data_IF_612170969332
#
_entry.id   IF_612170969332
#
_cell.length_a   1.000
_cell.length_b   1.000
_cell.length_c   1.000
_cell.angle_alpha   90.00
_cell.angle_beta   90.00
_cell.angle_gamma   90.00
#
_symmetry.space_group_name_H-M   'P 1'
#
loop_
_entity.id
_entity.type
_entity.pdbx_description
1 polymer ?
#
# COMPACT_ATOMS: atom_id res chain seq x y z
N UNK A 1 -75.81 -46.16 16.28
CA UNK A 1 -75.74 -45.30 17.00
C UNK A 1 -73.63 -44.96 17.03
N UNK A 2 -73.13 -44.42 15.97
CA UNK A 2 -71.70 -44.70 15.60
C UNK A 2 -70.94 -43.49 15.24
N UNK A 3 -70.36 -42.76 16.16
CA UNK A 3 -69.73 -41.46 16.65
C UNK A 3 -68.83 -41.55 15.48
N UNK A 4 -68.77 -40.35 14.34
CA UNK A 4 -67.33 -40.18 13.71
C UNK A 4 -66.56 -39.33 14.39
N UNK A 5 -65.08 -40.02 15.05
CA UNK A 5 -64.08 -38.72 15.46
C UNK A 5 -63.47 -38.71 14.02
N UNK A 6 -63.32 -37.07 13.96
CA UNK A 6 -62.75 -36.28 13.37
C UNK A 6 -61.47 -36.28 13.39
N UNK A 7 -60.25 -36.63 12.96
CA UNK A 7 -58.93 -36.69 13.17
C UNK A 7 -58.62 -35.29 12.55
N UNK A 8 -58.27 -34.05 13.31
CA UNK A 8 -57.36 -33.04 13.04
C UNK A 8 -55.65 -33.58 12.53
N UNK A 9 -55.12 -33.24 11.17
CA UNK A 9 -54.24 -33.21 10.73
C UNK A 9 -53.27 -31.93 10.80
N UNK A 10 -52.92 -31.54 12.15
CA UNK A 10 -51.87 -30.09 12.33
C UNK A 10 -51.00 -30.33 11.11
N UNK A 11 -50.58 -29.82 9.84
CA UNK A 11 -49.36 -29.56 9.36
C UNK A 11 -48.73 -28.66 9.80
N UNK A 12 -47.69 -28.85 10.46
CA UNK A 12 -46.30 -28.30 10.63
C UNK A 12 -45.74 -27.86 10.09
N UNK A 13 -45.73 -26.01 9.13
CA UNK A 13 -44.68 -26.04 8.34
C UNK A 13 -43.59 -25.49 9.05
N UNK A 14 -42.36 -26.02 8.80
CA UNK A 14 -41.19 -25.84 8.94
C UNK A 14 -40.46 -24.81 8.28
N UNK A 15 -40.35 -23.19 8.74
CA UNK A 15 -39.77 -22.92 8.24
C UNK A 15 -38.47 -22.95 8.71
N UNK A 16 -37.49 -23.36 7.76
CA UNK A 16 -36.33 -23.09 7.65
C UNK A 16 -35.77 -21.88 7.33
N UNK A 17 -35.58 -20.78 8.40
CA UNK A 17 -34.51 -20.04 8.44
C UNK A 17 -33.15 -20.21 7.89
N UNK A 18 -32.60 -19.71 6.77
CA UNK A 18 -31.46 -20.07 5.90
C UNK A 18 -30.77 -19.14 6.70
N UNK A 19 -29.33 -19.33 7.72
CA UNK A 19 -28.38 -18.92 8.37
C UNK A 19 -27.36 -18.50 7.36
N UNK A 20 -27.67 -17.60 6.65
CA UNK A 20 -26.69 -17.33 5.57
C UNK A 20 -25.31 -16.90 6.49
N UNK A 21 -24.60 -18.28 6.74
CA UNK A 21 -22.92 -18.06 7.21
C UNK A 21 -22.04 -17.07 6.53
N UNK A 22 -22.49 -16.02 7.10
CA UNK A 22 -21.21 -14.90 6.83
C UNK A 22 -19.88 -15.48 7.33
N UNK A 23 -18.93 -15.59 6.72
CA UNK A 23 -18.00 -16.31 7.03
C UNK A 23 -17.57 -15.57 8.33
N UNK A 24 -17.24 -16.12 9.46
CA UNK A 24 -15.96 -14.81 10.47
C UNK A 24 -15.34 -15.33 9.84
N UNK A 25 -14.84 -14.05 9.45
CA UNK A 25 -12.93 -13.70 9.01
C UNK A 25 -12.48 -13.64 10.58
N UNK A 26 -11.39 -14.77 10.52
CA UNK A 26 -11.27 -14.53 12.64
C UNK A 26 -10.78 -13.31 12.08
N UNK A 27 -11.10 -12.26 13.32
CA UNK A 27 -10.14 -11.37 13.31
C UNK A 27 -8.78 -11.02 13.88
N UNK A 28 -7.82 -11.23 12.58
CA UNK A 28 -6.59 -10.87 12.04
C UNK A 28 -6.38 -9.27 12.64
N UNK A 29 -6.24 -9.38 13.69
CA UNK A 29 -5.44 -7.93 14.48
C UNK A 29 -4.60 -7.45 13.60
N UNK A 30 -5.18 -6.46 12.98
CA UNK A 30 -4.38 -5.78 12.33
C UNK A 30 -3.11 -5.22 13.08
N UNK A 31 -1.57 -5.43 12.15
CA UNK A 31 -0.61 -4.62 12.60
C UNK A 31 -0.57 -3.47 13.14
N UNK A 32 -0.05 -3.26 14.38
CA UNK A 32 0.34 -1.92 14.58
C UNK A 32 1.04 -1.05 13.65
N UNK A 33 0.34 0.36 13.40
CA UNK A 33 1.54 1.23 12.09
C UNK A 33 2.76 0.83 12.37
N UNK A 34 3.52 1.29 13.50
CA UNK A 34 4.96 1.21 14.42
C UNK A 34 5.33 0.20 13.83
N UNK A 35 4.81 -1.21 14.30
CA UNK A 35 5.07 -2.68 14.44
C UNK A 35 5.62 -2.57 12.92
N UNK A 36 4.47 -2.54 12.04
CA UNK A 36 4.78 -2.71 10.67
C UNK A 36 5.54 -1.87 9.76
N UNK A 37 6.17 -0.54 10.38
CA UNK A 37 7.34 0.04 9.88
C UNK A 37 8.56 -0.64 10.58
N UNK A 38 8.63 -0.69 11.60
CA UNK A 38 9.68 -1.98 12.82
C UNK A 38 9.78 -3.16 11.41
N UNK A 39 9.12 -3.63 11.25
CA UNK A 39 8.99 -4.76 10.45
C UNK A 39 9.84 -4.96 9.00
N UNK A 40 9.21 -3.50 8.53
CA UNK A 40 9.41 -3.07 7.32
C UNK A 40 11.22 -2.96 7.24
N UNK A 41 11.62 -2.00 7.71
CA UNK A 41 13.01 -1.29 8.37
C UNK A 41 13.96 -2.35 8.53
N UNK A 42 13.56 -3.75 9.73
CA UNK A 42 14.28 -4.76 9.95
C UNK A 42 14.46 -5.38 8.78
N UNK A 43 13.90 -5.78 7.44
CA UNK A 43 13.99 -6.40 6.14
C UNK A 43 14.71 -5.59 5.58
N UNK A 44 14.87 -4.18 5.12
CA UNK A 44 15.73 -3.94 4.57
C UNK A 44 17.19 -3.58 5.03
N UNK A 45 17.41 -3.44 6.27
CA UNK A 45 18.38 -3.94 6.82
C UNK A 45 19.29 -5.13 6.48
N UNK A 46 18.32 -6.43 6.43
CA UNK A 46 18.65 -7.35 6.10
C UNK A 46 19.22 -7.44 4.46
N UNK A 47 18.44 -7.13 3.73
CA UNK A 47 18.60 -6.82 2.20
C UNK A 47 19.83 -6.29 1.80
N UNK A 48 19.72 -4.99 3.00
CA UNK A 48 21.32 -4.12 2.97
C UNK A 48 22.66 -5.00 3.41
N UNK A 49 22.22 -5.72 3.32
CA UNK A 49 23.65 -6.29 4.25
C UNK A 49 23.84 -8.15 3.83
N UNK A 50 23.27 -8.11 2.68
CA UNK A 50 22.73 -9.34 1.93
C UNK A 50 22.83 -10.36 3.07
N UNK A 51 21.66 -10.38 3.83
CA UNK A 51 21.50 -11.49 4.53
C UNK A 51 19.92 -11.18 4.72
N UNK A 52 19.17 -12.04 3.78
CA UNK A 52 17.74 -11.96 3.18
C UNK A 52 17.65 -13.64 4.08
N UNK A 53 16.22 -13.84 4.74
CA UNK A 53 15.59 -14.55 5.02
C UNK A 53 14.65 -15.12 4.00
N UNK A 54 14.43 -14.64 2.92
CA UNK A 54 13.31 -15.36 1.82
C UNK A 54 12.17 -15.44 2.71
N UNK A 55 11.45 -14.77 3.45
CA UNK A 55 10.13 -15.38 4.39
C UNK A 55 9.34 -15.53 3.68
N UNK A 56 8.09 -16.57 3.88
CA UNK A 56 6.86 -16.79 3.20
C UNK A 56 6.69 -16.95 1.82
N UNK A 57 8.15 -17.63 1.21
CA UNK A 57 7.86 -18.07 -0.49
C UNK A 57 7.27 -19.44 -0.75
N UNK A 58 6.94 -20.16 -0.06
CA UNK A 58 6.54 -21.74 0.28
C UNK A 58 5.65 -22.05 -0.40
N UNK A 59 5.02 -22.93 -0.86
CA UNK A 59 3.87 -24.00 -1.73
C UNK A 59 2.83 -23.45 -0.35
N UNK A 60 3.37 -24.23 1.21
CA UNK A 60 2.71 -23.99 2.07
C UNK A 60 1.85 -22.56 2.02
N UNK A 61 2.73 -21.27 2.41
CA UNK A 61 2.02 -20.03 2.62
C UNK A 61 1.32 -19.79 1.06
N UNK A 62 1.59 -20.62 -0.29
CA UNK A 62 0.75 -19.95 -1.33
C UNK A 62 -1.09 -20.71 -0.37
N UNK A 63 -0.66 -22.00 -0.31
CA UNK A 63 -2.16 -22.87 -0.12
C UNK A 63 -2.88 -21.86 0.90
N UNK A 64 -2.18 -21.13 1.92
CA UNK A 64 -2.72 -20.63 3.34
C UNK A 64 -3.33 -19.40 2.56
N UNK A 65 -2.84 -18.98 1.67
CA UNK A 65 -3.74 -17.67 0.51
C UNK A 65 -4.55 -17.58 -0.35
N UNK A 66 -4.75 -18.73 -1.08
CA UNK A 66 -5.85 -19.03 -1.56
C UNK A 66 -7.47 -18.35 -1.17
N UNK A 67 -7.51 -18.51 0.20
CA UNK A 67 -9.01 -17.94 0.52
C UNK A 67 -9.08 -16.56 1.26
N UNK A 68 -7.95 -15.50 1.30
CA UNK A 68 -7.61 -14.60 1.41
C UNK A 68 -5.92 -13.51 1.61
N UNK A 69 -6.19 -12.53 1.81
CA UNK A 69 -4.99 -11.65 2.36
C UNK A 69 -4.99 -10.87 3.00
N UNK A 70 -3.17 -10.94 4.14
CA UNK A 70 -3.77 -10.01 4.94
C UNK A 70 -2.50 -9.37 4.99
N UNK A 71 -2.10 -8.18 3.87
CA UNK A 71 -0.91 -7.32 4.12
C UNK A 71 -0.96 -6.53 4.91
N UNK A 72 0.20 -6.78 6.16
CA UNK A 72 0.57 -5.75 6.91
C UNK A 72 0.73 -4.02 6.69
N UNK A 73 1.26 -4.19 5.39
CA UNK A 73 1.87 -2.64 4.91
C UNK A 73 1.19 -2.30 3.68
N UNK A 74 0.64 -1.13 3.20
CA UNK A 74 0.80 -0.83 1.73
C UNK A 74 2.25 -0.18 1.39
N UNK A 75 2.60 -0.24 0.03
CA UNK A 75 3.83 0.26 -0.21
C UNK A 75 3.89 0.58 -1.71
N UNK A 76 3.28 1.78 -1.83
CA UNK A 76 3.58 2.96 -3.24
C UNK A 76 4.73 3.28 -3.59
N UNK A 77 5.55 2.85 -4.63
CA UNK A 77 6.72 2.42 -5.32
C UNK A 77 6.68 2.75 -6.64
N UNK A 78 7.92 3.10 -7.66
CA UNK A 78 8.55 3.17 -8.76
C UNK A 78 8.51 1.64 -9.30
N UNK A 79 7.70 1.90 -10.77
CA UNK A 79 7.89 0.76 -11.42
C UNK A 79 9.19 0.12 -12.04
N UNK A 80 10.52 1.21 -11.46
CA UNK A 80 11.91 0.94 -11.71
C UNK A 80 11.82 -0.64 -11.80
N UNK A 81 12.76 -1.31 -12.56
CA UNK A 81 12.95 -2.39 -12.55
C UNK A 81 13.96 -3.09 -10.99
N UNK A 82 14.81 -1.59 -10.45
CA UNK A 82 15.77 -2.03 -9.69
C UNK A 82 15.23 -2.22 -7.95
N UNK A 83 13.89 -1.41 -8.17
CA UNK A 83 13.31 -1.38 -7.13
C UNK A 83 11.94 -2.10 -6.00
N UNK A 84 12.06 -3.20 -6.52
CA UNK A 84 10.84 -4.32 -6.49
C UNK A 84 10.62 -4.51 -4.90
N UNK A 85 9.76 -3.72 -4.23
CA UNK A 85 9.35 -3.85 -2.56
C UNK A 85 9.84 -5.25 -1.98
N UNK A 86 9.50 -6.00 -2.19
CA UNK A 86 9.33 -7.08 -1.70
C UNK A 86 10.69 -7.99 -1.40
N UNK A 87 12.01 -7.52 -2.56
CA UNK A 87 12.93 -7.84 -2.24
C UNK A 87 13.50 -6.89 -1.03
N UNK A 88 13.67 -5.33 -1.56
CA UNK A 88 13.79 -4.69 -0.82
C UNK A 88 13.40 -4.36 0.72
N UNK A 89 12.57 -4.70 1.06
CA UNK A 89 12.25 -5.03 2.37
C UNK A 89 12.05 -6.78 2.87
N UNK A 90 12.77 -7.69 2.53
CA UNK A 90 12.70 -8.59 2.54
C UNK A 90 11.10 -9.34 3.26
N UNK A 91 10.11 -10.00 1.81
CA UNK A 91 8.95 -10.08 1.94
C UNK A 91 8.47 -10.90 1.61
N UNK A 92 7.38 -11.06 1.61
CA UNK A 92 7.22 -12.73 0.81
C UNK A 92 5.80 -12.44 0.56
N UNK A 93 5.26 -13.68 0.45
CA UNK A 93 3.74 -14.36 -0.64
C UNK A 93 3.52 -13.53 0.98
N UNK A 94 1.55 -12.28 0.53
CA UNK A 94 0.72 -12.29 1.47
C UNK A 94 1.28 -10.94 2.44
N UNK A 95 2.36 -10.73 2.73
CA UNK A 95 2.94 -9.66 3.55
C UNK A 95 2.80 -8.02 2.92
N UNK A 96 2.38 -7.69 1.65
CA UNK A 96 2.63 -6.34 1.08
C UNK A 96 1.82 -6.14 0.10
N UNK A 97 1.03 -5.23 0.49
CA UNK A 97 0.09 -5.01 -0.83
C UNK A 97 0.74 -3.75 -1.54
N UNK A 98 1.26 -3.92 -2.68
CA UNK A 98 2.09 -3.61 -3.59
C UNK A 98 2.12 -2.61 -4.52
N UNK A 99 2.05 -1.47 -4.66
CA UNK A 99 1.06 -0.85 -5.74
C UNK A 99 2.98 0.25 -6.66
N UNK A 100 2.85 -0.27 -7.83
CA UNK A 100 3.94 0.23 -8.84
C UNK A 100 3.12 0.91 -9.88
N UNK A 101 3.82 2.53 -10.00
CA UNK A 101 3.64 3.29 -11.55
C UNK A 101 5.39 4.42 -10.88
N UNK A 102 5.11 4.37 -12.23
CA UNK A 102 6.51 5.61 -13.12
C UNK A 102 6.58 6.20 -11.73
N UNK A 103 7.64 6.75 -11.45
CA UNK A 103 7.68 7.71 -10.40
C UNK A 103 6.57 7.90 -9.06
N UNK A 104 6.06 6.99 -8.31
CA UNK A 104 5.47 6.43 -7.35
C UNK A 104 4.46 8.00 -7.41
N UNK A 105 3.54 8.28 -8.14
CA UNK A 105 2.56 9.05 -8.17
C UNK A 105 1.67 8.58 -7.64
N UNK A 106 0.74 9.22 -7.26
CA UNK A 106 -0.87 8.83 -7.27
C UNK A 106 -1.85 9.01 -7.37
N UNK A 107 -2.73 8.61 -8.51
CA UNK A 107 -3.76 9.18 -9.62
C UNK A 107 -4.86 8.42 -9.01
N UNK A 108 -6.29 8.29 -9.40
CA UNK A 108 -7.26 7.58 -8.91
C UNK A 108 -7.45 6.11 -8.89
N UNK A 109 -6.68 5.37 -9.53
CA UNK A 109 -6.30 3.86 -9.67
C UNK A 109 -5.11 3.82 -8.45
N UNK A 110 -4.19 4.18 -8.76
CA UNK A 110 -3.43 4.46 -6.91
C UNK A 110 -4.12 4.09 -5.78
N UNK A 111 -4.74 5.53 -5.65
CA UNK A 111 -5.40 6.08 -4.44
C UNK A 111 -6.71 5.01 -4.17
N UNK A 112 -7.30 4.43 -4.80
CA UNK A 112 -8.56 3.77 -5.16
C UNK A 112 -7.74 2.50 -4.04
N UNK A 113 -6.48 1.76 -5.15
CA UNK A 113 -6.28 0.51 -4.35
C UNK A 113 -5.42 0.66 -2.84
N UNK A 114 -4.94 1.67 -2.62
CA UNK A 114 -4.83 1.72 -1.13
C UNK A 114 -5.98 2.17 -0.19
N UNK A 115 -7.40 2.60 -0.43
CA UNK A 115 -8.32 2.59 0.01
C UNK A 115 -9.01 1.37 0.34
N UNK A 116 -8.67 0.21 -1.30
CA UNK A 116 -9.35 -1.06 -1.08
C UNK A 116 -8.40 -1.61 0.01
N UNK A 117 -7.24 -1.33 0.65
CA UNK A 117 -6.36 -2.00 1.63
C UNK A 117 -6.71 -1.59 2.83
N UNK A 118 -6.79 -0.28 3.03
CA UNK A 118 -7.25 0.07 4.20
C UNK A 118 -8.55 -0.31 4.41
N UNK A 119 -9.31 -0.20 4.21
CA UNK A 119 -11.06 -0.53 3.98
C UNK A 119 -11.34 -2.19 4.13
N UNK A 120 -10.76 -2.34 3.67
CA UNK A 120 -10.93 -3.94 3.31
C UNK A 120 -9.94 -5.07 3.11
N UNK A 121 -8.94 -4.92 3.44
CA UNK A 121 -7.78 -5.50 4.02
C UNK A 121 -7.43 -5.24 5.10
N UNK A 122 -7.97 -4.26 6.03
CA UNK A 122 -7.34 -3.57 7.12
C UNK A 122 -6.36 -3.39 7.32
N UNK A 123 -5.23 -2.93 6.55
CA UNK A 123 -4.02 -2.31 6.08
C UNK A 123 -3.93 -1.24 7.44
N UNK A 124 -2.28 -0.90 8.16
CA UNK A 124 -2.56 0.37 8.94
C UNK A 124 -1.44 1.17 8.81
N UNK A 125 -0.48 0.18 7.90
CA UNK A 125 0.60 1.54 7.70
C UNK A 125 0.31 1.26 5.85
N UNK A 126 1.10 2.68 5.62
CA UNK A 126 1.17 3.33 3.90
C UNK A 126 2.58 3.77 3.95
N UNK A 127 3.63 3.28 3.22
CA UNK A 127 4.56 3.63 2.64
C UNK A 127 4.67 4.21 1.05
N UNK A 128 5.15 5.64 0.74
CA UNK A 128 5.84 6.08 -0.45
C UNK A 128 6.71 5.93 -0.87
N UNK A 129 7.77 5.05 -1.74
CA UNK A 129 9.07 4.78 -1.34
C UNK A 129 9.48 5.11 -2.98
N UNK A 130 10.13 6.63 -2.43
CA UNK A 130 10.73 6.67 -3.70
C UNK A 130 12.13 6.14 -4.01
N UNK A 131 12.73 6.94 -4.88
CA UNK A 131 14.48 5.82 -4.96
C UNK A 131 15.52 6.99 -5.95
N UNK A 132 16.38 6.79 -5.58
CA UNK A 132 17.57 7.79 -6.09
C UNK A 132 17.42 7.79 -7.97
N UNK A 133 17.79 8.32 -8.44
CA UNK A 133 18.03 8.42 -9.99
C UNK A 133 17.14 8.10 -10.63
N UNK A 134 15.44 8.42 -10.04
CA UNK A 134 13.91 7.79 -10.71
C UNK A 134 14.39 8.44 -12.00
N UNK A 135 14.08 7.75 -13.32
CA UNK A 135 14.14 7.73 -14.85
C UNK A 135 12.38 8.62 -14.75
N UNK A 136 11.69 8.82 -14.30
CA UNK A 136 10.43 9.46 -14.20
C UNK A 136 10.65 10.87 -13.76
N UNK A 137 11.10 11.13 -12.61
CA UNK A 137 11.89 12.59 -12.04
C UNK A 137 12.77 12.97 -13.24
N UNK A 138 13.40 12.67 -13.23
CA UNK A 138 14.50 13.10 -14.37
C UNK A 138 13.62 13.20 -15.65
N UNK A 139 12.71 12.92 -16.03
CA UNK A 139 11.85 13.05 -17.24
C UNK A 139 11.16 14.67 -17.07
N UNK A 140 10.71 14.55 -15.89
CA UNK A 140 9.71 15.83 -15.40
C UNK A 140 11.13 16.92 -15.16
N UNK A 141 12.10 16.81 -14.90
CA UNK A 141 13.51 17.88 -14.95
C UNK A 141 13.39 18.42 -15.98
N UNK A 142 13.48 17.36 -17.00
CA UNK A 142 13.75 17.78 -18.81
C UNK A 142 13.34 18.18 -19.25
N UNK A 143 11.94 17.95 -19.38
CA UNK A 143 10.69 18.10 -20.55
C UNK A 143 9.27 18.37 -19.43
N UNK A 144 9.14 19.76 -19.45
CA UNK A 144 7.81 19.59 -19.20
C UNK A 144 6.35 19.27 -20.49
N UNK A 145 7.38 19.14 -21.29
CA UNK A 145 6.44 19.23 -22.52
C UNK A 145 6.48 17.32 -23.06
N UNK A 146 6.19 16.55 -22.40
CA UNK A 146 5.97 15.37 -22.65
C UNK A 146 4.90 14.77 -23.24
N UNK A 147 4.86 13.87 -24.14
CA UNK A 147 3.70 13.73 -25.37
C UNK A 147 3.43 12.34 -24.74
N UNK A 148 2.02 12.24 -25.10
CA UNK A 148 1.53 10.51 -25.11
C UNK A 148 0.89 10.79 -23.94
N UNK A 149 0.99 8.97 -23.47
CA UNK A 149 0.82 9.16 -21.75
C UNK A 149 1.64 9.46 -20.78
N UNK A 150 3.07 9.68 -21.40
CA UNK A 150 4.11 9.48 -20.54
C UNK A 150 3.87 11.12 -19.51
N UNK A 151 3.17 12.58 -20.70
CA UNK A 151 2.74 13.36 -19.98
C UNK A 151 2.12 13.53 -18.68
N UNK A 152 0.79 12.41 -18.21
CA UNK A 152 0.19 12.31 -17.10
C UNK A 152 1.43 12.41 -16.16
N UNK A 153 2.35 11.49 -16.12
CA UNK A 153 3.23 11.12 -15.10
C UNK A 153 4.14 11.81 -14.83
N UNK A 154 4.25 12.90 -15.87
CA UNK A 154 5.55 14.07 -15.92
C UNK A 154 4.80 15.36 -15.43
N UNK A 155 3.29 15.40 -15.71
CA UNK A 155 2.14 16.11 -15.06
C UNK A 155 2.24 16.39 -13.33
N UNK A 156 2.29 15.07 -12.72
CA UNK A 156 1.95 15.09 -11.69
C UNK A 156 3.38 15.18 -10.37
N UNK A 157 4.72 14.86 -11.79
CA UNK A 157 5.48 14.96 -10.49
C UNK A 157 6.05 16.75 -10.95
N UNK A 158 5.56 17.56 -11.43
CA UNK A 158 5.76 18.70 -12.03
C UNK A 158 6.00 19.64 -10.95
N UNK A 159 5.15 19.67 -9.78
CA UNK A 159 4.99 20.69 -8.40
C UNK A 159 6.05 20.19 -7.95
N UNK A 160 6.73 18.83 -7.77
CA UNK A 160 7.72 18.81 -6.47
C UNK A 160 9.12 19.34 -7.73
N UNK A 161 8.93 19.37 -9.06
CA UNK A 161 10.25 20.00 -9.53
C UNK A 161 10.22 21.71 -9.75
N UNK A 162 8.83 22.00 -9.36
CA UNK A 162 9.38 23.88 -9.14
C UNK A 162 9.54 23.72 -7.50
N UNK A 163 9.38 23.15 -6.94
CA UNK A 163 9.17 22.99 -5.56
C UNK A 163 10.77 23.13 -4.83
N UNK A 164 11.29 22.57 -6.18
CA UNK A 164 13.16 21.89 -5.81
C UNK A 164 14.01 22.70 -7.08
N UNK A 165 13.51 23.60 -7.59
CA UNK A 165 14.24 23.98 -8.85
C UNK A 165 15.64 24.75 -8.14
N UNK A 166 15.44 25.54 -6.98
CA UNK A 166 16.24 26.62 -6.73
C UNK A 166 17.45 26.00 -5.75
N UNK A 167 16.88 24.68 -5.13
CA UNK A 167 17.67 24.07 -4.20
C UNK A 167 18.96 23.43 -4.84
N UNK A 168 19.99 23.52 -3.72
CA UNK A 168 21.81 23.07 -3.76
C UNK A 168 21.47 21.71 -4.18
N UNK A 169 22.47 21.38 -4.80
CA UNK A 169 23.13 19.70 -4.54
C UNK A 169 22.54 18.83 -6.19
N UNK A 170 21.70 17.56 -5.47
CA UNK A 170 21.37 16.81 -6.53
C UNK A 170 19.94 17.08 -6.80
N UNK A 171 19.51 17.92 -7.90
CA UNK A 171 18.09 18.31 -8.04
C UNK A 171 17.04 16.60 -8.56
N UNK A 172 18.00 15.76 -8.86
CA UNK A 172 17.41 14.67 -9.52
C UNK A 172 16.98 13.96 -8.02
N UNK A 173 17.67 13.95 -7.00
CA UNK A 173 18.06 13.51 -6.03
C UNK A 173 16.46 14.52 -5.12
N UNK A 174 16.70 15.79 -5.26
CA UNK A 174 15.87 16.49 -4.19
C UNK A 174 14.52 16.41 -4.77
N UNK A 175 14.49 16.33 -5.78
CA UNK A 175 13.03 16.51 -6.80
C UNK A 175 12.33 15.02 -6.14
N UNK A 176 13.17 13.87 -5.56
CA UNK A 176 12.69 12.41 -5.40
C UNK A 176 12.30 12.75 -4.05
N UNK A 177 12.89 12.94 -2.99
CA UNK A 177 12.68 13.36 -1.77
C UNK A 177 11.42 14.22 -1.76
N UNK A 178 11.04 15.50 -2.56
CA UNK A 178 10.33 16.04 -2.36
C UNK A 178 8.49 15.67 -3.04
N UNK A 179 8.96 14.81 -4.10
CA UNK A 179 7.83 13.99 -4.54
C UNK A 179 7.15 12.60 -3.56
N UNK A 180 8.31 12.21 -2.86
CA UNK A 180 7.91 11.46 -2.10
C UNK A 180 6.78 11.59 -0.97
N UNK A 181 7.35 12.96 -0.42
CA UNK A 181 6.25 13.54 0.42
C UNK A 181 5.04 14.29 0.42
N UNK A 182 5.44 14.51 -0.73
CA UNK A 182 4.04 15.46 -1.87
C UNK A 182 2.98 14.54 -1.83
N UNK A 183 3.19 13.28 -2.68
CA UNK A 183 2.37 12.01 -2.46
C UNK A 183 1.84 11.62 -1.33
N UNK A 184 3.10 11.32 -0.11
CA UNK A 184 2.70 10.79 0.81
C UNK A 184 1.78 12.06 1.74
N UNK A 185 1.76 13.59 1.41
CA UNK A 185 0.86 14.67 2.23
C UNK A 185 -0.51 13.96 1.11
N UNK A 186 0.00 14.20 -0.10
CA UNK A 186 -1.71 13.57 -1.02
C UNK A 186 -2.72 12.99 -0.32
N UNK A 187 -1.71 11.44 -0.58
CA UNK A 187 -2.35 10.37 0.41
C UNK A 187 -3.17 10.48 1.72
N UNK A 188 -2.62 11.40 2.64
CA UNK A 188 -2.92 11.95 4.05
C UNK A 188 -4.13 12.46 3.74
N UNK A 189 -4.29 13.55 2.58
CA UNK A 189 -5.45 14.48 2.72
C UNK A 189 -6.62 13.90 1.52
N UNK A 190 -6.67 12.43 1.21
CA UNK A 190 -7.47 12.31 0.69
C UNK A 190 -8.93 11.86 0.66
N UNK A 191 -9.72 12.44 0.29
CA UNK A 191 -10.92 12.73 0.86
C UNK A 191 -11.96 11.32 -0.38
N UNK A 192 -13.44 10.94 -0.04
CA UNK A 192 -13.07 10.82 1.53
C UNK A 192 -13.21 9.88 2.52
N UNK A 193 -11.96 9.14 1.95
CA UNK A 193 -11.58 7.77 3.31
C UNK A 193 -10.21 7.98 3.60
N UNK A 194 -9.66 7.76 2.69
CA UNK A 194 -8.22 8.19 3.77
C UNK A 194 -7.69 8.84 4.36
N UNK A 195 -8.46 10.31 4.58
CA UNK A 195 -8.42 11.30 5.24
C UNK A 195 -8.96 11.09 6.47
N UNK A 196 -10.18 10.44 7.08
CA UNK A 196 -10.59 10.00 7.93
C UNK A 196 -9.77 9.40 8.50
N UNK A 197 -9.70 8.12 7.67
CA UNK A 197 -8.33 7.21 8.69
C UNK A 197 -7.09 7.78 9.41
N UNK A 198 -6.35 8.66 8.62
CA UNK A 198 -5.03 9.49 9.01
C UNK A 198 -5.36 10.34 10.37
N UNK A 199 -6.93 11.00 9.74
CA UNK A 199 -6.96 12.34 10.93
C UNK A 199 -7.48 11.58 12.64
N UNK A 200 -8.35 10.46 12.04
CA UNK A 200 -8.33 9.20 13.53
C UNK A 200 -7.04 8.50 14.28
N UNK A 201 -5.89 8.87 13.49
CA UNK A 201 -5.12 8.28 14.23
C UNK A 201 -4.73 6.43 13.91
N UNK A 202 -5.61 6.05 12.74
CA UNK A 202 -5.91 4.50 12.42
C UNK A 202 -5.23 4.22 11.09
N UNK A 203 -4.78 5.28 10.71
CA UNK A 203 -3.67 4.84 9.45
C UNK A 203 -2.36 5.49 9.39
N UNK A 204 -1.05 5.43 9.44
CA UNK A 204 -0.02 5.97 8.93
C UNK A 204 0.38 6.19 7.91
N UNK A 205 0.67 7.21 7.09
CA UNK A 205 1.67 7.54 6.01
C UNK A 205 2.95 8.29 5.91
N UNK A 206 3.62 7.24 5.52
CA UNK A 206 5.37 7.46 5.79
C UNK A 206 5.74 8.06 4.08
N UNK A 207 6.76 9.08 3.94
CA UNK A 207 7.43 8.47 2.63
C UNK A 207 8.91 8.25 2.99
N UNK A 208 9.11 7.33 2.22
CA UNK A 208 10.72 7.28 2.52
C UNK A 208 11.83 7.04 0.93
N UNK A 209 13.05 7.26 1.29
CA UNK A 209 14.08 7.00 0.05
C UNK A 209 14.58 5.90 0.20
N UNK A 210 14.83 4.91 -0.95
CA UNK A 210 15.80 4.19 -1.54
C UNK A 210 17.20 4.01 -2.49
N UNK A 211 17.82 4.17 -1.91
CA UNK A 211 19.61 4.11 -2.15
C UNK A 211 19.89 3.16 -2.75
N UNK A 212 20.47 3.24 -4.03
CA UNK A 212 20.46 2.13 -5.14
C UNK A 212 21.83 1.57 -4.76
N UNK A 213 23.05 2.08 -4.19
CA UNK A 213 24.01 1.55 -4.29
C UNK A 213 24.04 0.86 -2.91
N UNK A 214 23.71 1.55 -1.73
CA UNK A 214 23.68 0.68 -0.77
C UNK A 214 22.61 -0.24 0.10
N UNK A 215 21.34 -0.29 -0.94
CA UNK A 215 20.00 -0.92 -0.49
C UNK A 215 19.25 -0.75 0.44
N UNK A 216 19.94 1.02 1.34
CA UNK A 216 18.98 0.92 2.13
C UNK A 216 18.20 2.01 1.81
N UNK A 217 16.64 1.70 2.66
CA UNK A 217 15.54 3.08 2.75
C UNK A 217 15.88 3.80 4.11
N UNK A 218 15.76 5.32 3.49
CA UNK A 218 15.14 5.91 5.16
C UNK A 218 14.29 6.74 4.99
N UNK A 219 13.74 6.76 6.12
CA UNK A 219 12.44 7.23 6.27
C UNK A 219 12.30 8.57 6.67
N UNK A 220 11.36 9.61 5.93
CA UNK A 220 12.07 10.92 5.34
C UNK A 220 11.04 11.81 6.88
N UNK A 221 11.14 12.58 7.46
CA UNK A 221 10.45 13.46 8.44
C UNK A 221 9.50 14.76 7.37
N UNK A 222 8.84 14.36 7.76
CA UNK A 222 7.77 15.62 7.36
C UNK A 222 8.53 16.44 7.76
N UNK A 223 8.19 17.44 6.32
CA UNK A 223 8.59 19.29 6.32
C UNK A 223 7.52 19.41 6.72
N UNK A 224 7.36 19.95 8.24
CA UNK A 224 6.27 21.39 8.62
C UNK A 224 7.04 22.31 7.79
N UNK A 225 5.44 22.73 6.94
CA UNK A 225 5.60 24.06 6.02
C UNK A 225 5.14 25.02 7.09
#
# INVERSE_FOLDING_TARGET
>A
MTTKQITFCSSLLLIAAGIACWGQHADNAAVPPDQALARLMEGNQRYARDKEQHPDETLARRRELQDGQHPFAVVLSCSDSRVPPELIFDQGLGDLFVIRVAGNIASDDELGSIEYAVEHLNTKLIVVLGHEKCGAVTAAIQSANAQGHLKSIVSAIQPSVEETRNLPGDKVHNCVLANARRVAHQIRESEPVLREFTQKGAVKVVAADYALDSGIVTVLEDRHS
#
